data_IF_957015026657
#
_entry.id   IF_957015026657
#
_cell.length_a   1.000
_cell.length_b   1.000
_cell.length_c   1.000
_cell.angle_alpha   90.00
_cell.angle_beta   90.00
_cell.angle_gamma   90.00
#
_symmetry.space_group_name_H-M   'P 1'
#
loop_
_entity.id
_entity.type
_entity.pdbx_description
1 polymer ?
#
# COMPACT_ATOMS: atom_id res chain seq x y z
N UNK A 1 74.96 -8.53 13.61
CA UNK A 1 73.94 -8.88 12.87
C UNK A 1 73.74 -9.49 11.39
N UNK A 2 72.74 -10.45 10.74
CA UNK A 2 73.27 -10.85 8.88
C UNK A 2 72.60 -9.52 8.54
N UNK A 3 73.09 -9.48 7.72
CA UNK A 3 72.54 -8.52 6.55
C UNK A 3 71.79 -9.58 5.15
N UNK A 4 70.68 -9.13 4.88
CA UNK A 4 70.01 -10.17 3.77
C UNK A 4 69.60 -9.27 2.74
N UNK A 5 70.44 -9.83 2.09
CA UNK A 5 70.28 -8.95 0.65
C UNK A 5 68.37 -9.55 -0.06
N UNK A 6 68.10 -8.05 -0.69
CA UNK A 6 66.80 -8.08 -1.18
C UNK A 6 66.91 -7.90 -2.10
N UNK A 7 65.99 -8.63 -3.31
CA UNK A 7 66.13 -8.34 -4.80
C UNK A 7 64.31 -7.74 -4.98
N UNK A 8 64.00 -6.99 -5.43
CA UNK A 8 63.00 -6.08 -5.96
C UNK A 8 62.64 -6.71 -7.01
N UNK A 9 61.14 -6.96 -6.92
CA UNK A 9 60.79 -8.39 -8.02
C UNK A 9 58.96 -7.12 -8.40
N UNK A 10 59.42 -7.06 -9.54
CA UNK A 10 58.35 -5.88 -10.36
C UNK A 10 57.21 -7.16 -10.52
N UNK A 11 56.87 -8.02 -10.36
CA UNK A 11 56.21 -9.09 -11.08
C UNK A 11 55.18 -8.37 -10.03
N UNK A 12 54.06 -8.27 -10.71
CA UNK A 12 52.33 -8.62 -9.68
C UNK A 12 51.96 -9.59 -9.65
N UNK A 13 51.62 -9.80 -9.07
CA UNK A 13 50.84 -11.13 -8.36
C UNK A 13 49.09 -11.05 -9.20
N UNK A 14 49.12 -11.69 -10.14
CA UNK A 14 48.38 -11.83 -10.70
C UNK A 14 48.24 -11.20 -11.91
N UNK A 15 48.92 -10.76 -12.74
CA UNK A 15 49.08 -9.98 -13.80
C UNK A 15 50.22 -10.65 -14.56
N UNK A 16 49.93 -10.52 -15.97
CA UNK A 16 51.14 -11.43 -16.86
C UNK A 16 52.14 -10.52 -17.52
N UNK A 17 51.24 -8.80 -17.39
CA UNK A 17 51.98 -7.67 -18.13
C UNK A 17 53.23 -7.34 -17.20
N UNK A 18 54.78 -7.38 -17.49
CA UNK A 18 55.04 -6.49 -15.96
C UNK A 18 54.79 -4.87 -16.39
N UNK A 19 54.33 -4.10 -15.68
CA UNK A 19 54.41 -2.68 -15.44
C UNK A 19 55.70 -2.07 -15.46
N UNK A 20 54.98 -0.75 -16.64
CA UNK A 20 56.23 -0.14 -17.12
C UNK A 20 57.11 0.55 -15.74
N UNK A 21 56.06 0.47 -14.87
CA UNK A 21 56.55 1.12 -13.46
C UNK A 21 56.33 0.87 -12.20
N UNK A 22 56.16 0.74 -11.03
CA UNK A 22 55.54 1.35 -9.95
C UNK A 22 54.75 1.72 -9.67
N UNK A 23 53.17 2.12 -9.04
CA UNK A 23 52.81 3.18 -8.50
C UNK A 23 52.20 3.34 -6.99
N UNK A 24 52.09 4.45 -6.97
CA UNK A 24 51.16 4.46 -5.37
C UNK A 24 50.24 3.47 -5.23
N UNK A 25 50.47 2.91 -4.09
CA UNK A 25 50.00 1.99 -3.52
C UNK A 25 49.66 0.56 -4.36
N UNK A 26 50.94 0.38 -5.21
CA UNK A 26 50.83 -0.84 -5.59
C UNK A 26 51.58 -1.89 -4.93
N UNK A 27 51.32 -3.69 -4.95
CA UNK A 27 52.18 -4.02 -3.95
C UNK A 27 53.30 -5.23 -4.80
N UNK A 28 54.39 -4.99 -4.86
CA UNK A 28 55.07 -5.67 -4.89
C UNK A 28 55.65 -6.72 -4.45
N UNK A 29 56.65 -7.64 -4.84
CA UNK A 29 57.49 -8.30 -4.27
C UNK A 29 58.60 -8.15 -3.67
N UNK A 30 59.55 -8.24 -2.61
CA UNK A 30 60.54 -8.56 -2.32
C UNK A 30 61.25 -9.95 -2.22
N UNK A 31 62.13 -10.38 -3.02
CA UNK A 31 62.47 -11.58 -2.84
C UNK A 31 63.81 -11.41 -1.77
N UNK A 32 63.83 -12.01 -0.50
CA UNK A 32 64.98 -11.67 -0.14
C UNK A 32 66.10 -13.50 0.31
N UNK A 33 67.11 -13.69 0.28
CA UNK A 33 68.19 -14.42 0.14
C UNK A 33 68.83 -14.52 1.73
N UNK A 34 68.97 -15.42 2.68
CA UNK A 34 69.63 -15.61 3.87
C UNK A 34 69.21 -16.37 4.65
N UNK A 35 69.97 -16.58 6.11
CA UNK A 35 69.82 -17.36 6.80
C UNK A 35 68.22 -16.06 7.68
N UNK A 36 67.45 -16.65 8.19
CA UNK A 36 66.59 -16.52 9.02
C UNK A 36 66.51 -16.90 10.19
N UNK A 37 66.20 -16.12 11.42
CA UNK A 37 66.28 -16.92 13.01
C UNK A 37 64.77 -17.36 12.53
N UNK A 38 65.36 -18.36 13.43
CA UNK A 38 63.72 -19.52 14.01
C UNK A 38 62.81 -18.55 14.70
N UNK A 39 61.87 -19.02 14.24
CA UNK A 39 60.33 -18.54 15.22
C UNK A 39 60.15 -17.26 14.71
N UNK A 40 60.76 -16.42 13.79
CA UNK A 40 60.25 -15.24 13.44
C UNK A 40 58.94 -15.62 13.00
N UNK A 41 57.83 -14.65 13.64
CA UNK A 41 56.38 -14.56 13.58
C UNK A 41 55.82 -13.36 12.30
N UNK A 42 55.76 -14.22 11.07
CA UNK A 42 54.98 -13.19 9.90
C UNK A 42 53.84 -12.24 10.45
N UNK A 43 53.18 -12.44 11.35
CA UNK A 43 51.75 -11.59 11.62
C UNK A 43 52.49 -10.33 12.59
N UNK A 44 53.81 -10.90 13.74
CA UNK A 44 54.01 -9.83 14.63
C UNK A 44 55.03 -8.74 14.20
N UNK A 45 55.61 -8.73 13.08
CA UNK A 45 56.63 -7.89 12.65
C UNK A 45 56.30 -6.60 12.43
N UNK A 46 57.66 -5.96 12.68
CA UNK A 46 57.26 -4.59 12.25
C UNK A 46 58.24 -3.97 11.60
N UNK A 47 58.30 -2.90 10.46
CA UNK A 47 59.22 -2.44 9.61
C UNK A 47 59.69 -1.15 10.27
N UNK A 48 60.59 -1.45 10.75
CA UNK A 48 61.77 -0.28 11.26
C UNK A 48 62.59 0.71 10.35
N UNK A 49 61.97 1.92 10.12
CA UNK A 49 62.59 2.54 8.77
C UNK A 49 63.26 4.27 9.67
N UNK A 50 64.20 4.84 8.88
CA UNK A 50 64.40 6.25 9.68
C UNK A 50 63.10 6.95 9.45
N UNK A 51 62.98 8.03 10.76
CA UNK A 51 62.07 8.87 10.75
C UNK A 51 61.48 9.65 9.00
N UNK A 52 62.37 10.05 8.61
CA UNK A 52 62.69 10.31 7.50
C UNK A 52 61.48 9.48 6.06
N UNK A 53 61.92 7.89 6.38
CA UNK A 53 61.57 7.14 5.43
C UNK A 53 60.34 5.93 6.05
N UNK A 54 59.72 6.36 7.11
CA UNK A 54 58.57 5.69 7.65
C UNK A 54 57.07 5.88 6.69
N UNK A 55 57.26 6.61 5.46
CA UNK A 55 55.69 6.38 4.65
C UNK A 55 56.64 6.06 3.35
N UNK A 56 58.08 5.68 2.97
CA UNK A 56 58.55 5.07 1.70
C UNK A 56 57.97 3.62 1.20
N UNK A 57 58.41 2.92 2.76
CA UNK A 57 57.42 1.18 2.31
C UNK A 57 56.96 1.09 3.59
N UNK A 58 55.76 0.21 3.02
CA UNK A 58 55.01 -0.95 4.28
C UNK A 58 54.86 -1.84 3.78
N UNK A 59 55.18 -3.26 4.80
CA UNK A 59 54.66 -4.25 4.33
C UNK A 59 53.49 -4.70 5.22
N UNK A 60 52.75 -5.50 3.88
CA UNK A 60 51.54 -6.10 3.97
C UNK A 60 51.05 -7.46 4.44
N UNK A 61 52.75 -8.54 3.87
CA UNK A 61 52.56 -9.49 4.35
C UNK A 61 54.11 -10.19 3.96
N UNK A 62 54.42 -11.42 4.74
CA UNK A 62 55.77 -12.19 4.61
C UNK A 62 55.65 -13.70 4.31
N UNK A 63 55.87 -13.98 3.70
CA UNK A 63 55.90 -15.80 3.56
C UNK A 63 57.02 -16.35 3.61
N UNK A 64 57.44 -17.26 3.97
CA UNK A 64 58.98 -17.64 4.22
C UNK A 64 58.42 -19.06 2.96
N UNK A 65 59.39 -18.90 2.22
CA UNK A 65 59.62 -20.10 0.77
C UNK A 65 60.12 -21.35 0.96
N UNK A 66 61.48 -20.98 2.37
CA UNK A 66 62.34 -22.18 2.66
C UNK A 66 63.07 -21.16 3.80
N UNK A 67 64.40 -22.02 4.73
CA UNK A 67 64.81 -21.39 5.73
C UNK A 67 65.65 -20.62 5.27
N UNK A 68 65.74 -20.27 4.05
CA UNK A 68 66.83 -19.29 3.55
C UNK A 68 66.16 -17.97 2.47
N UNK A 69 64.57 -18.32 2.11
CA UNK A 69 64.18 -17.40 1.29
C UNK A 69 62.87 -17.14 1.93
N UNK A 70 62.37 -15.62 1.80
CA UNK A 70 61.53 -15.41 2.07
C UNK A 70 60.86 -14.20 1.13
N UNK A 71 59.55 -13.80 0.72
CA UNK A 71 59.13 -13.07 -0.03
C UNK A 71 58.29 -11.90 0.54
N UNK A 72 58.36 -10.79 0.80
CA UNK A 72 57.35 -9.84 1.04
C UNK A 72 57.10 -8.75 0.43
N UNK A 73 56.10 -9.00 0.39
CA UNK A 73 54.47 -7.95 -0.23
C UNK A 73 55.07 -6.67 0.77
N UNK A 74 55.38 -6.01 -0.31
CA UNK A 74 55.52 -4.74 0.21
C UNK A 74 54.66 -3.66 -0.67
N UNK A 75 54.08 -2.46 -0.22
CA UNK A 75 53.50 -1.11 -0.94
C UNK A 75 54.25 -0.10 -0.58
N UNK A 76 54.43 1.12 -1.05
CA UNK A 76 55.05 2.54 -0.81
C UNK A 76 53.81 3.40 -1.39
N UNK A 77 53.63 4.57 -0.31
CA UNK A 77 52.85 5.40 -0.31
C UNK A 77 53.07 6.59 -0.85
N UNK A 78 54.59 7.17 -1.23
CA UNK A 78 54.91 8.27 -1.64
C UNK A 78 55.74 8.09 -2.76
N UNK A 79 55.60 8.99 -4.08
CA UNK A 79 55.61 9.10 -5.49
C UNK A 79 57.04 9.30 -5.34
N UNK A 80 58.10 9.03 -6.50
CA UNK A 80 59.87 9.73 -6.10
C UNK A 80 60.45 8.14 -6.39
N UNK A 81 61.98 8.65 -6.12
CA UNK A 81 62.98 7.79 -6.20
C UNK A 81 63.11 7.37 -4.32
N UNK A 82 62.99 5.93 -4.17
CA UNK A 82 63.07 5.65 -3.11
C UNK A 82 64.75 4.91 -3.06
N UNK A 83 65.85 5.30 -1.86
CA UNK A 83 66.81 4.79 -1.91
C UNK A 83 66.70 4.15 -0.37
N UNK A 84 66.81 3.20 0.06
CA UNK A 84 66.50 2.87 1.91
C UNK A 84 67.58 1.88 2.39
N UNK A 85 68.08 2.87 3.09
CA UNK A 85 69.59 2.19 4.21
C UNK A 85 69.29 1.37 5.36
N UNK A 86 69.81 0.19 5.64
CA UNK A 86 70.19 -0.37 6.84
C UNK A 86 68.43 -0.63 7.05
N UNK A 87 67.54 -1.13 6.45
CA UNK A 87 65.99 -1.40 6.95
C UNK A 87 65.80 -2.40 8.23
N UNK A 88 65.28 -2.61 8.53
CA UNK A 88 65.21 -3.03 10.03
C UNK A 88 63.93 -3.78 10.20
N UNK A 89 63.56 -5.21 9.84
CA UNK A 89 62.81 -6.13 10.29
C UNK A 89 62.61 -6.34 12.08
N UNK A 90 61.35 -6.26 12.81
CA UNK A 90 61.61 -6.05 14.44
C UNK A 90 60.85 -6.91 14.33
N UNK A 91 60.80 -8.26 15.39
CA UNK A 91 59.98 -8.69 16.03
C UNK A 91 60.33 -9.34 17.50
N UNK A 92 58.83 -9.30 18.17
CA UNK A 92 59.07 -9.90 19.33
C UNK A 92 60.93 -9.82 20.65
N UNK A 93 61.47 -9.16 20.02
CA UNK A 93 63.36 -9.11 20.73
C UNK A 93 64.56 -9.51 19.57
N UNK A 94 63.88 -9.87 18.10
CA UNK A 94 64.84 -10.07 16.85
C UNK A 94 64.77 -9.28 15.70
N UNK A 95 65.57 -9.05 15.37
CA UNK A 95 65.89 -8.06 14.24
C UNK A 95 66.80 -8.31 13.40
N UNK A 96 66.55 -8.30 12.13
CA UNK A 96 66.96 -8.33 11.37
C UNK A 96 66.91 -7.23 10.26
N UNK A 97 68.51 -6.88 9.54
CA UNK A 97 68.97 -5.83 8.46
C UNK A 97 68.71 -6.44 7.30
N UNK A 98 67.98 -5.69 6.51
CA UNK A 98 67.71 -5.97 5.10
C UNK A 98 68.74 -5.05 4.29
N UNK A 99 69.46 -5.51 3.16
CA UNK A 99 70.18 -4.77 2.29
C UNK A 99 69.51 -3.64 2.38
N UNK A 100 70.48 -2.38 0.95
CA UNK A 100 70.06 -1.34 0.65
C UNK A 100 69.19 -1.89 -0.31
N UNK A 101 67.85 -0.79 -0.35
CA UNK A 101 66.92 -1.45 -1.13
C UNK A 101 66.83 0.28 -2.48
N UNK A 102 66.63 0.01 -3.49
CA UNK A 102 66.35 1.08 -4.49
C UNK A 102 65.28 0.85 -5.38
N UNK A 103 64.01 1.46 -5.45
CA UNK A 103 62.78 1.54 -6.33
C UNK A 103 62.56 2.93 -6.49
N UNK A 104 61.54 2.66 -7.72
CA UNK A 104 61.18 4.29 -8.78
C UNK A 104 59.66 3.74 -8.22
N UNK A 105 58.59 5.41 -7.89
CA UNK A 105 58.01 5.16 -7.64
C UNK A 105 57.13 6.07 -8.56
N UNK A 106 56.15 5.89 -9.44
CA UNK A 106 55.85 7.01 -10.56
C UNK A 106 54.16 7.34 -9.70
N UNK A 107 53.74 8.57 -9.53
CA UNK A 107 52.25 9.21 -9.49
C UNK A 107 51.38 8.82 -10.14
N UNK A 108 50.17 8.41 -9.61
CA UNK A 108 49.21 8.54 -10.70
C UNK A 108 48.24 9.10 -10.86
N UNK A 109 48.75 10.00 -10.43
CA UNK A 109 47.86 11.94 -10.56
C UNK A 109 48.39 12.24 -11.52
N UNK A 110 48.76 12.67 -12.37
CA UNK A 110 49.12 13.38 -13.80
C UNK A 110 49.19 14.92 -13.18
N UNK A 111 50.78 15.05 -13.47
CA UNK A 111 51.20 16.47 -12.33
C UNK A 111 50.78 18.11 -13.41
N UNK A 112 50.08 17.33 -14.11
CA UNK A 112 49.59 18.51 -14.76
C UNK A 112 48.18 18.73 -14.47
N UNK A 113 47.29 18.09 -13.75
CA UNK A 113 45.82 18.51 -13.16
C UNK A 113 46.35 19.23 -11.67
N UNK A 114 45.53 20.15 -11.84
CA UNK A 114 45.51 21.10 -10.59
C UNK A 114 45.18 20.77 -9.45
N UNK A 115 45.22 20.86 -8.25
CA UNK A 115 44.84 20.08 -7.16
C UNK A 115 43.33 20.42 -6.74
N UNK A 116 42.52 19.42 -6.78
CA UNK A 116 40.94 20.20 -6.20
C UNK A 116 40.89 20.21 -4.95
N UNK A 117 40.19 21.27 -4.63
CA UNK A 117 39.97 21.77 -3.35
C UNK A 117 38.78 20.82 -2.28
N UNK A 118 39.37 20.36 -1.65
CA UNK A 118 37.83 19.56 -0.74
C UNK A 118 36.91 20.32 -0.20
N UNK A 119 35.64 20.12 -1.27
CA UNK A 119 34.27 20.08 -1.06
C UNK A 119 33.62 20.09 0.37
N UNK A 120 33.68 21.85 1.10
CA UNK A 120 33.14 22.00 2.29
C UNK A 120 31.59 21.28 2.67
N UNK A 121 31.13 20.99 3.72
CA UNK A 121 30.03 20.19 4.31
C UNK A 121 28.91 21.17 3.24
N UNK A 122 28.04 20.53 3.01
CA UNK A 122 26.85 21.35 2.38
C UNK A 122 25.71 20.92 3.61
N UNK A 123 25.68 22.33 3.87
CA UNK A 123 24.32 21.88 5.19
C UNK A 123 23.08 21.91 4.75
N UNK A 124 22.23 21.24 5.93
CA UNK A 124 20.73 21.06 4.81
C UNK A 124 20.49 21.88 4.31
N UNK A 125 19.84 21.05 3.28
CA UNK A 125 19.18 21.65 2.51
C UNK A 125 17.85 21.80 2.62
N UNK A 126 17.55 23.13 2.52
CA UNK A 126 16.29 23.88 3.16
C UNK A 126 15.10 23.64 1.82
N UNK A 127 14.18 22.84 2.22
CA UNK A 127 13.67 21.87 1.32
C UNK A 127 12.26 23.41 1.18
N UNK A 128 12.18 24.45 0.33
CA UNK A 128 11.38 25.34 0.80
C UNK A 128 10.08 24.64 -0.15
N UNK A 129 8.79 24.12 0.17
CA UNK A 129 8.10 23.69 -0.33
C UNK A 129 7.47 25.04 -1.19
N UNK A 130 6.91 24.73 -2.50
CA UNK A 130 6.30 25.49 -2.97
C UNK A 130 4.22 25.62 -2.13
N UNK A 131 4.33 26.99 -1.91
CA UNK A 131 2.58 27.50 -1.11
C UNK A 131 1.42 26.50 -1.34
N UNK A 132 1.46 25.75 -3.17
CA UNK A 132 0.74 25.15 -3.49
C UNK A 132 0.66 23.62 -3.09
N UNK A 133 1.59 22.99 -2.67
CA UNK A 133 1.54 21.78 -2.40
C UNK A 133 0.65 21.34 -0.73
N UNK A 134 1.06 22.52 -0.13
CA UNK A 134 0.46 22.94 1.33
C UNK A 134 -1.78 22.73 0.66
N UNK A 135 -1.74 24.57 -0.53
CA UNK A 135 -3.06 24.38 -0.59
C UNK A 135 -3.81 23.04 -1.12
N UNK A 136 -3.26 21.94 -2.16
CA UNK A 136 -3.49 20.73 -2.21
C UNK A 136 -3.84 20.19 -0.93
N UNK A 137 -2.78 19.92 -0.83
CA UNK A 137 -3.28 18.78 0.65
C UNK A 137 -4.39 19.63 1.71
N UNK A 138 -4.52 20.79 2.16
CA UNK A 138 -5.72 21.26 2.70
C UNK A 138 -7.44 20.54 1.92
N UNK A 139 -6.42 21.32 0.58
CA UNK A 139 -8.31 21.05 -0.26
C UNK A 139 -8.50 19.12 -0.13
N UNK A 140 -7.67 18.51 -0.05
CA UNK A 140 -7.71 17.03 -0.19
C UNK A 140 -8.30 16.69 1.56
N UNK A 141 -7.82 17.28 2.22
CA UNK A 141 -8.41 17.28 3.63
C UNK A 141 -9.64 17.45 3.83
N UNK A 142 -10.23 18.70 3.37
CA UNK A 142 -11.50 19.31 3.49
C UNK A 142 -12.39 18.51 2.35
N UNK A 143 -11.98 18.07 1.79
CA UNK A 143 -13.34 16.87 0.65
C UNK A 143 -13.22 15.35 1.37
N UNK A 144 -12.33 15.18 2.17
CA UNK A 144 -12.95 14.23 2.87
C UNK A 144 -13.37 14.18 4.49
N UNK A 145 -13.26 15.18 5.16
CA UNK A 145 -13.81 15.77 5.90
C UNK A 145 -15.01 15.74 5.56
N UNK A 146 -15.60 16.81 4.65
CA UNK A 146 -17.28 16.99 3.96
C UNK A 146 -17.58 15.52 3.48
N UNK A 147 -16.84 15.15 2.94
CA UNK A 147 -17.78 13.44 2.52
C UNK A 147 -17.82 12.93 3.77
N UNK A 148 -17.08 12.48 4.40
CA UNK A 148 -17.62 11.84 5.87
C UNK A 148 -18.81 12.58 6.66
N UNK A 149 -18.65 14.05 6.95
CA UNK A 149 -19.88 14.34 7.05
C UNK A 149 -20.73 14.40 6.39
N UNK A 150 -20.90 14.34 5.27
CA UNK A 150 -21.99 14.23 4.60
C UNK A 150 -22.77 12.61 4.38
N UNK A 151 -21.59 11.72 4.84
CA UNK A 151 -21.96 10.18 4.50
C UNK A 151 -22.81 10.32 6.49
N UNK A 152 -22.39 10.68 7.47
CA UNK A 152 -22.80 10.63 8.88
C UNK A 152 -24.12 11.58 8.96
N UNK A 153 -24.11 12.64 8.26
CA UNK A 153 -26.00 13.40 8.31
C UNK A 153 -26.81 12.50 7.51
N UNK A 154 -26.12 11.55 6.41
CA UNK A 154 -27.30 10.46 5.45
C UNK A 154 -27.71 9.75 6.65
N UNK A 155 -26.71 8.99 7.21
CA UNK A 155 -26.98 7.94 7.87
C UNK A 155 -28.01 8.46 9.47
N UNK A 156 -27.66 9.58 9.91
CA UNK A 156 -28.44 10.18 10.62
C UNK A 156 -29.90 10.05 10.41
N UNK A 157 -29.82 11.02 9.47
CA UNK A 157 -31.04 11.69 8.92
C UNK A 157 -32.11 10.06 8.35
N UNK A 158 -31.45 8.99 7.97
CA UNK A 158 -32.27 8.08 7.74
C UNK A 158 -32.82 7.36 9.12
N UNK A 159 -31.59 7.19 9.85
CA UNK A 159 -31.87 6.66 11.43
C UNK A 159 -33.38 7.53 12.42
N UNK A 160 -33.44 9.08 11.64
CA UNK A 160 -34.26 10.15 12.21
C UNK A 160 -35.84 9.79 11.20
N UNK A 161 -35.40 9.09 10.53
CA UNK A 161 -36.67 8.84 9.23
C UNK A 161 -37.75 7.30 10.01
N UNK A 162 -36.37 6.59 10.04
CA UNK A 162 -36.95 5.13 10.84
C UNK A 162 -37.43 5.62 11.98
N UNK A 163 -37.15 5.86 12.75
CA UNK A 163 -37.48 6.25 13.98
C UNK A 163 -39.24 7.24 13.79
N UNK A 164 -39.08 7.82 13.06
CA UNK A 164 -40.63 8.82 13.21
C UNK A 164 -41.61 7.98 12.48
N UNK A 165 -41.21 6.66 12.10
CA UNK A 165 -42.09 6.16 11.60
C UNK A 165 -42.60 4.91 12.08
N UNK A 166 -42.10 4.93 13.19
CA UNK A 166 -42.73 3.62 14.65
C UNK A 166 -42.92 2.44 14.38
N UNK A 167 -42.03 1.62 13.47
CA UNK A 167 -41.63 0.70 13.10
C UNK A 167 -41.97 -0.91 14.15
N UNK A 168 -41.20 -0.08 15.33
CA UNK A 168 -41.71 -1.22 16.62
C UNK A 168 -42.86 -1.22 16.83
N UNK A 169 -44.07 -0.54 17.01
CA UNK A 169 -44.89 -0.08 17.47
C UNK A 169 -45.98 -1.78 16.89
N UNK A 170 -45.86 -2.04 15.56
CA UNK A 170 -46.42 -3.43 15.28
C UNK A 170 -46.07 -4.44 15.22
N UNK A 171 -46.83 -5.58 16.10
CA UNK A 171 -46.61 -7.01 16.57
C UNK A 171 -46.92 -7.71 15.64
N UNK A 172 -47.30 -7.85 14.52
CA UNK A 172 -47.64 -8.81 13.72
C UNK A 172 -45.79 -8.49 12.32
N UNK A 173 -45.96 -9.78 12.01
CA UNK A 173 -44.92 -9.88 10.83
C UNK A 173 -45.29 -8.64 9.71
N UNK A 174 -44.29 -8.28 8.77
CA UNK A 174 -44.76 -7.39 8.13
C UNK A 174 -45.91 -7.88 6.72
N UNK A 175 -45.00 -9.29 6.26
CA UNK A 175 -46.02 -10.15 5.68
C UNK A 175 -47.63 -9.70 5.75
N UNK A 176 -47.92 -10.63 7.03
CA UNK A 176 -48.91 -10.18 7.97
C UNK A 176 -50.01 -8.94 7.79
N UNK A 177 -49.35 -7.80 7.87
CA UNK A 177 -49.58 -6.51 8.47
C UNK A 177 -50.63 -5.97 6.90
N UNK A 178 -49.20 -6.42 5.82
CA UNK A 178 -49.52 -6.09 4.68
C UNK A 178 -51.20 -7.07 4.65
N UNK A 179 -50.99 -8.04 4.00
CA UNK A 179 -52.55 -9.12 4.22
C UNK A 179 -53.37 -8.49 4.99
N UNK A 180 -53.36 -8.32 6.48
CA UNK A 180 -54.25 -7.62 6.99
C UNK A 180 -55.17 -6.24 6.68
N UNK A 181 -54.24 -5.35 5.99
CA UNK A 181 -54.35 -4.43 5.44
C UNK A 181 -54.83 -4.50 4.06
N UNK A 182 -54.43 -5.00 3.17
CA UNK A 182 -55.42 -5.82 1.93
C UNK A 182 -56.88 -5.95 2.65
N UNK A 183 -56.95 -7.24 3.44
CA UNK A 183 -58.23 -7.70 3.51
C UNK A 183 -59.44 -6.84 4.40
N UNK A 184 -58.76 -5.14 4.73
CA UNK A 184 -59.46 -4.31 5.58
C UNK A 184 -59.72 -3.13 4.18
N UNK A 185 -59.02 -3.01 3.12
CA UNK A 185 -59.53 -2.47 2.50
C UNK A 185 -60.15 -3.44 1.26
N UNK A 186 -60.55 -4.18 1.02
CA UNK A 186 -61.45 -5.27 0.71
C UNK A 186 -62.76 -5.27 0.97
N UNK A 187 -62.78 -5.43 1.85
CA UNK A 187 -63.78 -4.72 2.58
C UNK A 187 -64.64 -3.16 3.06
N UNK A 188 -63.83 -2.60 3.27
CA UNK A 188 -64.62 -1.24 3.37
C UNK A 188 -64.58 -0.71 1.78
N UNK A 189 -64.26 -1.57 0.65
CA UNK A 189 -64.81 -1.01 -0.71
C UNK A 189 -65.09 -1.91 -1.73
N UNK A 190 -66.67 -2.26 -1.10
CA UNK A 190 -67.54 -3.11 -2.11
C UNK A 190 -67.29 -3.41 -3.60
N UNK A 191 -67.03 -1.98 -4.08
CA UNK A 191 -66.49 -1.88 -5.58
C UNK A 191 -65.55 -2.58 -6.21
N UNK A 192 -64.62 -3.46 -5.66
CA UNK A 192 -63.22 -4.47 -5.74
C UNK A 192 -63.75 -5.39 -5.74
N UNK A 193 -65.12 -5.73 -5.81
CA UNK A 193 -65.59 -7.46 -5.63
C UNK A 193 -66.74 -7.28 -7.11
N UNK A 194 -66.54 -6.46 -7.78
CA UNK A 194 -67.46 -6.32 -8.81
C UNK A 194 -68.07 -5.06 -9.04
N UNK A 195 -68.19 -4.05 -8.38
CA UNK A 195 -69.00 -2.72 -8.37
C UNK A 195 -68.24 -1.46 -9.36
N UNK A 196 -68.83 -0.69 -10.05
CA UNK A 196 -68.43 0.17 -10.30
C UNK A 196 -67.88 1.64 -9.60
N UNK A 197 -66.28 1.71 -9.61
CA UNK A 197 -65.35 2.93 -8.95
C UNK A 197 -65.32 4.13 -9.28
N UNK A 198 -65.80 4.83 -8.48
CA UNK A 198 -65.88 6.28 -8.51
C UNK A 198 -64.09 7.11 -8.15
N UNK A 199 -63.71 7.87 -9.33
CA UNK A 199 -62.88 8.20 -9.56
C UNK A 199 -62.40 8.23 -7.69
N UNK A 200 -62.51 9.32 -7.16
CA UNK A 200 -62.21 9.71 -5.71
C UNK A 200 -62.47 8.35 -4.68
N UNK A 201 -62.77 6.99 -5.23
CA UNK A 201 -62.84 6.32 -4.66
C UNK A 201 -61.43 5.00 -4.79
N UNK A 202 -60.76 5.00 -6.27
CA UNK A 202 -59.98 4.76 -6.68
C UNK A 202 -58.91 4.90 -6.42
N UNK A 203 -58.45 6.47 -5.99
CA UNK A 203 -57.66 7.19 -5.99
C UNK A 203 -56.98 6.66 -4.18
N UNK A 204 -58.69 6.73 -3.29
CA UNK A 204 -58.13 6.14 -1.76
C UNK A 204 -57.64 5.08 -1.96
N UNK A 205 -58.24 4.36 -3.05
CA UNK A 205 -57.67 2.73 -2.80
C UNK A 205 -56.32 2.45 -3.47
N UNK A 206 -55.62 3.17 -4.44
CA UNK A 206 -53.98 3.25 -4.61
C UNK A 206 -53.31 3.81 -3.72
N UNK A 207 -53.79 4.96 -2.84
CA UNK A 207 -52.90 5.47 -2.12
C UNK A 207 -52.75 4.33 -0.89
N UNK A 208 -53.72 3.83 -0.22
CA UNK A 208 -53.60 3.41 0.67
C UNK A 208 -52.63 1.38 0.43
N UNK A 209 -53.00 0.93 -0.96
CA UNK A 209 -52.29 0.34 -1.47
C UNK A 209 -50.80 0.95 -1.83
N UNK A 210 -50.35 2.00 -1.93
CA UNK A 210 -49.11 2.64 -2.06
C UNK A 210 -48.34 2.51 -0.81
N UNK A 211 -48.95 3.05 0.02
CA UNK A 211 -48.82 2.99 1.66
C UNK A 211 -48.68 1.68 2.34
N UNK A 212 -49.74 0.93 1.65
CA UNK A 212 -49.17 -0.40 2.69
C UNK A 212 -48.04 -0.63 2.13
N UNK A 213 -47.97 -0.89 0.85
CA UNK A 213 -46.85 -1.62 0.05
C UNK A 213 -45.36 -1.00 0.72
N UNK A 214 -45.30 0.24 0.39
CA UNK A 214 -44.03 1.13 1.10
C UNK A 214 -43.79 0.55 2.17
N UNK A 215 -45.03 0.79 3.50
CA UNK A 215 -44.76 -0.05 4.74
C UNK A 215 -44.47 -1.38 4.91
N UNK A 216 -44.65 -1.84 4.24
CA UNK A 216 -44.28 -3.51 4.11
C UNK A 216 -42.63 -3.64 3.75
N UNK A 217 -42.37 -2.60 2.89
CA UNK A 217 -40.64 -2.40 2.28
C UNK A 217 -39.87 -1.47 3.30
N UNK A 218 -40.37 -0.81 4.13
CA UNK A 218 -39.79 -0.01 5.26
C UNK A 218 -39.66 -0.95 6.46
N UNK A 219 -40.76 -1.98 7.01
CA UNK A 219 -40.16 -2.68 7.72
C UNK A 219 -39.41 -3.92 7.30
N UNK A 220 -39.58 -4.72 6.67
CA UNK A 220 -38.48 -5.45 5.92
C UNK A 220 -37.25 -5.35 5.77
N UNK A 221 -37.02 -4.30 5.23
CA UNK A 221 -35.31 -3.51 4.99
C UNK A 221 -34.76 -2.48 5.30
N UNK A 222 -35.58 -2.31 6.39
CA UNK A 222 -35.21 -0.77 7.41
C UNK A 222 -34.99 0.54 6.42
N UNK A 223 -35.63 0.62 5.35
CA UNK A 223 -35.94 1.86 4.36
C UNK A 223 -37.22 2.71 4.71
N UNK A 224 -36.64 3.62 4.51
CA UNK A 224 -38.16 5.12 4.84
C UNK A 224 -38.42 5.31 3.16
N UNK A 225 -39.20 4.16 3.07
CA UNK A 225 -39.87 4.35 1.57
C UNK A 225 -40.89 4.74 2.02
N UNK A 226 -41.90 5.51 2.98
CA UNK A 226 -42.99 6.64 3.17
C UNK A 226 -42.46 7.86 2.97
N UNK A 227 -41.05 8.26 3.32
CA UNK A 227 -40.52 9.86 3.26
C UNK A 227 -39.69 9.94 1.90
N UNK A 228 -39.32 8.40 1.05
CA UNK A 228 -38.53 8.66 -0.39
C UNK A 228 -38.86 8.15 -1.30
N UNK A 229 -38.86 9.00 -2.43
CA UNK A 229 -39.22 8.54 -4.07
C UNK A 229 -38.51 7.42 -4.39
N UNK A 230 -39.37 6.82 -5.34
CA UNK A 230 -39.06 5.33 -5.65
C UNK A 230 -37.16 4.96 -6.09
N UNK A 231 -37.38 6.33 -7.06
CA UNK A 231 -35.32 5.91 -7.49
C UNK A 231 -34.53 5.82 -6.30
N UNK A 232 -35.04 6.66 -5.00
CA UNK A 232 -33.94 6.23 -3.90
C UNK A 232 -34.27 5.34 -3.17
N UNK A 233 -35.31 4.50 -2.95
CA UNK A 233 -35.95 3.31 -2.36
C UNK A 233 -34.92 2.21 -3.09
N UNK A 234 -35.16 2.08 -4.19
CA UNK A 234 -34.38 1.04 -5.62
C UNK A 234 -32.85 1.25 -5.52
N UNK A 235 -32.14 2.63 -4.91
CA UNK A 235 -31.03 2.89 -4.75
C UNK A 235 -30.55 2.62 -3.57
N UNK A 236 -31.19 2.40 -2.47
CA UNK A 236 -30.39 2.06 -1.13
C UNK A 236 -30.78 0.68 -1.05
N UNK A 237 -31.90 -0.11 -2.11
CA UNK A 237 -32.08 -1.34 -1.96
C UNK A 237 -30.84 -2.39 -2.67
N UNK A 238 -30.29 -1.69 -4.09
CA UNK A 238 -28.95 -1.81 -4.20
C UNK A 238 -27.77 -1.74 -3.77
N UNK A 239 -27.65 -0.88 -2.96
CA UNK A 239 -26.44 -0.28 -1.90
C UNK A 239 -26.52 -1.11 -0.71
N UNK A 240 -27.49 -1.60 -0.15
CA UNK A 240 -27.57 -2.22 1.44
C UNK A 240 -28.32 -3.92 1.16
N UNK A 241 -28.70 -3.83 0.50
CA UNK A 241 -29.60 -5.24 -0.14
C UNK A 241 -29.20 -5.77 -1.44
N UNK A 242 -28.28 -6.20 -1.77
CA UNK A 242 -27.94 -6.49 -2.91
C UNK A 242 -28.29 -7.68 -4.11
N UNK A 243 -28.49 -8.51 -3.01
CA UNK A 243 -29.11 -9.71 -3.49
C UNK A 243 -30.54 -9.71 -3.86
N UNK A 244 -31.30 -9.61 -3.06
CA UNK A 244 -33.04 -8.98 -2.91
C UNK A 244 -32.77 -7.80 -4.51
N UNK A 245 -31.76 -6.69 -4.52
CA UNK A 245 -31.90 -5.78 -5.87
C UNK A 245 -31.55 -6.79 -6.98
N UNK A 246 -30.66 -7.77 -7.32
CA UNK A 246 -30.25 -8.69 -7.80
C UNK A 246 -31.36 -9.65 -8.85
N UNK A 247 -32.45 -10.36 -7.56
CA UNK A 247 -33.57 -11.18 -8.05
C UNK A 247 -34.81 -10.20 -7.97
N UNK A 248 -34.73 -9.42 -7.55
CA UNK A 248 -36.32 -8.70 -7.65
C UNK A 248 -36.35 -7.77 -8.18
N UNK A 249 -35.41 -6.36 -8.01
CA UNK A 249 -34.84 -5.08 -8.42
C UNK A 249 -35.76 -4.97 -10.04
N UNK A 250 -35.99 -4.94 -10.75
CA UNK A 250 -37.11 -5.06 -11.64
C UNK A 250 -38.15 -5.61 -11.23
N UNK A 251 -38.46 -5.83 -11.06
CA UNK A 251 -40.15 -6.35 -10.30
C UNK A 251 -40.52 -5.76 -9.62
N UNK A 252 -39.81 -5.34 -8.63
CA UNK A 252 -40.02 -4.02 -7.73
C UNK A 252 -39.90 -2.73 -8.69
N UNK A 253 -39.20 -2.33 -9.22
CA UNK A 253 -39.45 -0.98 -10.37
C UNK A 253 -40.77 -1.19 -10.77
N UNK A 254 -40.86 -1.92 -11.34
CA UNK A 254 -41.90 -2.13 -12.46
C UNK A 254 -43.63 -2.12 -11.28
N UNK A 255 -43.30 -2.92 -9.87
CA UNK A 255 -44.69 -2.22 -9.36
C UNK A 255 -44.63 -1.24 -8.42
N UNK A 256 -43.50 -0.06 -8.25
CA UNK A 256 -43.88 0.89 -7.66
C UNK A 256 -43.91 2.03 -9.36
N UNK A 257 -43.48 1.41 -10.21
CA UNK A 257 -43.94 2.63 -11.65
C UNK A 257 -45.10 2.08 -11.82
N UNK A 258 -46.09 1.32 -11.57
CA UNK A 258 -47.31 0.62 -11.93
C UNK A 258 -48.08 1.74 -10.64
N UNK A 259 -47.69 1.31 -9.54
CA UNK A 259 -48.51 2.28 -8.40
C UNK A 259 -48.54 3.89 -8.59
N UNK A 260 -47.08 4.21 -8.96
CA UNK A 260 -47.30 5.92 -9.08
C UNK A 260 -47.75 6.07 -10.55
N UNK A 261 -48.02 5.60 -11.47
CA UNK A 261 -48.56 5.51 -12.86
C UNK A 261 -50.25 5.45 -12.53
N UNK A 262 -50.66 4.40 -11.41
CA UNK A 262 -51.84 4.22 -10.58
C UNK A 262 -52.42 5.51 -10.51
N UNK A 263 -52.09 6.33 -9.35
CA UNK A 263 -51.79 7.23 -8.78
C UNK A 263 -52.01 8.58 -9.58
N UNK A 264 -51.15 8.90 -10.09
CA UNK A 264 -51.22 10.18 -11.37
C UNK A 264 -52.68 10.07 -12.09
N UNK A 265 -53.24 8.64 -12.66
CA UNK A 265 -54.51 8.69 -13.36
C UNK A 265 -55.38 9.25 -12.63
N UNK A 266 -55.40 8.37 -11.52
CA UNK A 266 -56.59 8.69 -10.34
C UNK A 266 -56.49 10.26 -9.92
N UNK A 267 -55.31 10.88 -10.12
CA UNK A 267 -55.70 12.58 -9.51
C UNK A 267 -55.77 12.60 -10.49
N UNK A 268 -55.19 12.77 -11.53
CA UNK A 268 -56.20 13.13 -12.72
C UNK A 268 -57.39 12.64 -13.01
N UNK A 269 -58.33 12.43 -12.49
CA UNK A 269 -59.87 11.95 -12.60
C UNK A 269 -59.99 11.27 -13.81
N UNK A 270 -59.09 10.30 -14.19
CA UNK A 270 -58.93 9.31 -15.33
C UNK A 270 -60.04 7.87 -14.55
N UNK A 271 -60.84 7.47 -15.04
CA UNK A 271 -61.31 6.34 -14.68
C UNK A 271 -60.36 5.25 -14.56
N UNK A 272 -60.14 4.65 -13.68
CA UNK A 272 -60.08 3.56 -12.97
C UNK A 272 -60.87 2.02 -12.87
N UNK A 273 -61.05 1.32 -13.86
CA UNK A 273 -61.72 0.38 -13.23
C UNK A 273 -61.65 -0.45 -11.60
N UNK A 274 -62.47 -1.10 -11.64
CA UNK A 274 -62.56 -2.01 -10.75
C UNK A 274 -61.12 -3.25 -10.41
N UNK A 275 -61.54 -3.44 -12.24
CA UNK A 275 -60.33 -4.60 -12.63
C UNK A 275 -58.99 -4.06 -12.58
N UNK A 276 -59.26 -2.45 -12.56
CA UNK A 276 -57.37 -2.60 -12.22
C UNK A 276 -56.68 -2.33 -10.90
N UNK A 277 -57.55 -1.99 -10.11
CA UNK A 277 -57.10 -2.30 -8.84
C UNK A 277 -57.50 -3.51 -8.56
N UNK A 278 -57.72 -4.44 -8.74
CA UNK A 278 -57.70 -5.66 -8.29
C UNK A 278 -56.56 -6.52 -8.97
N UNK A 279 -55.94 -5.78 -10.18
CA UNK A 279 -55.07 -6.56 -11.26
C UNK A 279 -53.63 -5.48 -10.52
N UNK A 280 -53.14 -4.53 -9.49
CA UNK A 280 -52.82 -3.91 -8.53
C UNK A 280 -52.40 -4.65 -7.80
N UNK A 281 -53.71 -5.09 -6.90
CA UNK A 281 -53.95 -6.21 -5.59
C UNK A 281 -53.06 -7.18 -6.16
N UNK A 282 -53.62 -8.08 -7.01
CA UNK A 282 -52.28 -9.57 -7.75
C UNK A 282 -51.29 -9.51 -7.94
N UNK A 283 -50.60 -7.79 -8.34
CA UNK A 283 -48.82 -7.61 -8.51
C UNK A 283 -48.75 -7.61 -6.99
N UNK A 284 -48.92 -6.76 -6.35
CA UNK A 284 -48.87 -6.60 -5.00
C UNK A 284 -47.97 -7.59 -4.20
N UNK A 285 -49.52 -8.33 -3.48
CA UNK A 285 -49.25 -9.81 -3.53
C UNK A 285 -48.25 -10.63 -4.03
N UNK A 286 -48.31 -10.94 -4.93
CA UNK A 286 -47.11 -11.78 -5.91
C UNK A 286 -45.94 -10.97 -5.48
N UNK A 287 -45.67 -9.80 -5.58
CA UNK A 287 -44.35 -9.23 -5.28
C UNK A 287 -44.11 -9.61 -3.67
N UNK A 288 -44.77 -9.20 -2.88
CA UNK A 288 -45.09 -9.94 -1.23
C UNK A 288 -44.39 -11.38 -0.86
N UNK A 289 -45.06 -12.21 -1.71
CA UNK A 289 -45.18 -13.78 -1.79
C UNK A 289 -43.86 -14.10 -1.58
N UNK A 290 -43.16 -13.38 -3.10
CA UNK A 290 -41.92 -13.23 -3.69
C UNK A 290 -40.66 -13.06 -2.45
N UNK A 291 -41.26 -11.85 -2.10
CA UNK A 291 -39.57 -11.30 -1.58
C UNK A 291 -39.60 -12.03 0.05
N UNK A 292 -41.30 -12.60 0.93
CA UNK A 292 -41.28 -13.02 2.00
C UNK A 292 -40.70 -14.79 1.55
N UNK A 293 -41.04 -15.29 0.66
CA UNK A 293 -39.91 -16.79 0.08
C UNK A 293 -38.47 -17.12 0.33
N UNK A 294 -38.09 -15.32 -0.80
CA UNK A 294 -36.77 -15.30 -0.51
C UNK A 294 -36.12 -15.11 0.49
N UNK A 295 -36.68 -14.48 1.56
CA UNK A 295 -36.16 -13.87 2.71
C UNK A 295 -36.20 -15.23 3.69
N UNK A 296 -37.13 -15.95 3.80
CA UNK A 296 -37.60 -17.46 4.74
C UNK A 296 -36.69 -18.19 3.90
N UNK A 297 -35.81 -18.35 2.50
CA UNK A 297 -34.66 -19.37 2.27
C UNK A 297 -33.66 -18.51 2.79
N UNK A 298 -33.19 -17.37 2.71
CA UNK A 298 -32.20 -16.85 3.25
C UNK A 298 -31.82 -17.21 4.91
N UNK A 299 -32.91 -16.66 5.44
CA UNK A 299 -33.29 -17.21 6.90
C UNK A 299 -32.63 -18.76 7.23
N UNK A 300 -33.45 -19.67 6.60
CA UNK A 300 -32.76 -21.15 6.85
C UNK A 300 -31.61 -21.29 6.06
N UNK A 301 -31.00 -20.30 5.45
CA UNK A 301 -29.25 -20.70 4.76
C UNK A 301 -28.36 -20.39 6.41
N UNK A 302 -28.79 -19.01 6.59
CA UNK A 302 -28.04 -18.31 7.72
C UNK A 302 -28.19 -19.28 8.83
N UNK A 303 -29.28 -19.68 9.72
CA UNK A 303 -29.41 -20.12 10.55
C UNK A 303 -29.12 -22.32 10.94
N UNK A 304 -28.28 -23.01 9.36
CA UNK A 304 -28.02 -23.95 9.42
C UNK A 304 -26.48 -24.15 9.59
N UNK A 305 -25.98 -23.12 10.00
CA UNK A 305 -24.30 -22.97 10.52
C UNK A 305 -23.85 -22.92 11.86
#
# INVERSE_FOLDING_TARGET
MATIPCDVDLSVPGTSDAPAGLTVGQVFLLHCKGEWPQGFDPKAMELRLDSQDQHKLKILDLQFVSKEEATLQVTSYRPGEHQLKAVQLVDAGRSVVLGDLSFTVQSVIDPKDPPKEPLGPQGPVGFHFPIWYWIVLVSVLLSVMAALIIKIRARAQKKKLLASMHLDQWASTPSAQFYQTLRRLQRAHVFLSGGEATPAQAQIVVDELQEAFRLYLARLYLIPTLAWGDKKILRDLKKNHSEVNEHFGEELRKALAELQRAQTDAAKGKSMTAKDCEQLLALLRKQVDHLEAFENSRKKSEGGR
#
